data_IF_176686585212
#
_entry.id   IF_176686585212
#
_cell.length_a   1.000
_cell.length_b   1.000
_cell.length_c   1.000
_cell.angle_alpha   90.00
_cell.angle_beta   90.00
_cell.angle_gamma   90.00
#
_symmetry.space_group_name_H-M   'P 1'
#
loop_
_entity.id
_entity.type
_entity.pdbx_description
1 polymer ?
#
# COMPACT_ATOMS: atom_id res chain seq x y z
N UNK A 1 17.43 -9.11 -14.49
CA UNK A 1 17.63 -9.11 -13.18
C UNK A 1 16.09 -9.40 -12.54
N UNK A 2 16.02 -10.53 -12.44
CA UNK A 2 14.68 -10.55 -11.42
C UNK A 2 14.80 -10.38 -9.57
N UNK A 3 13.70 -9.77 -9.40
CA UNK A 3 13.38 -10.06 -7.95
C UNK A 3 12.26 -10.79 -7.37
N UNK A 4 12.10 -11.40 -6.32
CA UNK A 4 11.12 -12.04 -5.43
C UNK A 4 11.03 -11.27 -4.12
N UNK A 5 9.74 -11.27 -3.96
CA UNK A 5 9.08 -10.59 -2.47
C UNK A 5 7.85 -10.91 -2.04
N UNK A 6 7.60 -10.89 -0.91
CA UNK A 6 6.40 -11.62 0.17
C UNK A 6 5.89 -10.72 0.50
N UNK A 7 4.53 -10.94 0.52
CA UNK A 7 3.24 -9.89 1.04
C UNK A 7 3.48 -10.44 2.57
N UNK A 8 3.66 -9.15 3.36
CA UNK A 8 3.36 -9.68 4.65
C UNK A 8 2.17 -9.47 5.54
N UNK A 9 1.47 -8.29 4.67
CA UNK A 9 0.39 -7.87 5.52
C UNK A 9 -0.61 -7.79 4.94
N UNK A 10 -2.03 -7.80 5.10
CA UNK A 10 -3.36 -6.96 4.44
C UNK A 10 -3.95 -6.39 5.33
N UNK A 11 -4.01 -4.97 4.90
CA UNK A 11 -4.90 -4.35 5.73
C UNK A 11 -6.47 -3.84 5.17
N UNK A 12 -7.41 -3.63 6.14
CA UNK A 12 -8.72 -3.06 5.08
C UNK A 12 -9.38 -1.95 5.94
N UNK A 13 -10.01 -1.14 5.70
CA UNK A 13 -10.89 -0.36 6.73
C UNK A 13 -12.61 -0.31 5.60
N UNK A 14 -13.93 -0.20 6.63
CA UNK A 14 -14.65 -0.28 5.48
C UNK A 14 -15.12 1.51 5.38
N UNK A 15 -14.52 2.20 5.96
CA UNK A 15 -14.49 3.81 5.45
C UNK A 15 -13.02 4.45 6.00
N UNK A 16 -13.47 6.07 5.32
CA UNK A 16 -11.98 7.00 5.73
C UNK A 16 -12.29 6.97 7.15
N UNK A 17 -11.06 7.38 7.93
CA UNK A 17 -10.45 7.43 9.13
C UNK A 17 -11.19 6.24 9.95
N UNK A 18 -11.56 5.20 9.77
CA UNK A 18 -11.69 3.76 10.42
C UNK A 18 -10.39 3.20 10.58
N UNK A 19 -10.57 2.81 12.27
CA UNK A 19 -9.02 1.70 12.11
C UNK A 19 -8.96 0.43 10.88
N UNK A 20 -7.71 0.32 10.66
CA UNK A 20 -7.49 -0.53 9.56
C UNK A 20 -7.23 -2.02 10.55
N UNK A 21 -8.21 -2.81 9.59
CA UNK A 21 -8.18 -4.45 10.28
C UNK A 21 -7.69 -4.99 9.38
N UNK A 22 -6.62 -6.19 10.53
CA UNK A 22 -5.58 -7.02 9.26
C UNK A 22 -6.47 -8.15 9.34
N UNK A 23 -6.12 -8.42 7.85
CA UNK A 23 -6.49 -10.04 6.81
C UNK A 23 -5.92 -11.32 7.16
N UNK A 24 -6.17 -12.19 7.56
CA UNK A 24 -5.42 -13.40 6.99
C UNK A 24 -5.91 -13.79 5.62
N UNK A 25 -6.88 -13.11 4.68
CA UNK A 25 -7.20 -13.54 3.28
C UNK A 25 -8.29 -12.48 2.91
N UNK A 26 -7.92 -12.09 1.56
CA UNK A 26 -8.33 -11.04 0.88
C UNK A 26 -8.61 -11.18 -0.46
N UNK A 27 -10.44 -11.19 -1.18
CA UNK A 27 -10.43 -11.32 -2.43
C UNK A 27 -10.53 -9.69 -3.11
N UNK A 28 -9.45 -9.85 -4.12
CA UNK A 28 -9.29 -8.70 -5.32
C UNK A 28 -10.47 -8.83 -6.25
N UNK A 29 -11.05 -7.82 -6.46
CA UNK A 29 -12.08 -7.90 -7.94
C UNK A 29 -11.82 -6.87 -8.82
N UNK A 30 -11.27 -7.16 -9.55
CA UNK A 30 -10.82 -6.09 -11.35
C UNK A 30 -12.06 -4.79 -10.99
N UNK A 31 -11.16 -3.32 -11.26
CA UNK A 31 -12.02 -2.51 -11.28
C UNK A 31 -12.90 -2.15 -9.81
N UNK A 32 -12.69 -2.29 -9.00
CA UNK A 32 -13.26 -2.01 -7.58
C UNK A 32 -12.22 -2.90 -6.42
N UNK A 33 -11.39 -3.20 -6.13
CA UNK A 33 -10.48 -3.30 -4.94
C UNK A 33 -10.92 -4.46 -4.41
N UNK A 34 -10.69 -4.59 -2.63
CA UNK A 34 -10.37 -5.58 -2.05
C UNK A 34 -11.84 -5.46 -1.32
N UNK A 35 -12.47 -6.69 -1.85
CA UNK A 35 -13.59 -7.05 -0.88
C UNK A 35 -13.93 -6.40 0.60
N UNK A 36 -14.60 -5.37 0.73
CA UNK A 36 -14.64 -4.78 2.29
C UNK A 36 -13.76 -3.72 2.85
N UNK A 37 -12.86 -3.07 1.45
CA UNK A 37 -12.41 -2.11 2.12
C UNK A 37 -13.29 -0.79 1.43
N UNK A 38 -12.83 0.52 1.88
CA UNK A 38 -12.99 1.62 1.98
C UNK A 38 -13.35 2.28 -0.14
N UNK A 39 -12.24 1.35 -0.77
CA UNK A 39 -11.91 1.80 -2.20
C UNK A 39 -12.78 0.78 -3.03
N UNK A 40 -13.20 -0.02 -2.42
CA UNK A 40 -13.85 -1.03 -3.17
C UNK A 40 -15.57 -0.23 -2.52
N UNK A 41 -15.62 0.19 -1.43
CA UNK A 41 -17.45 0.21 -0.87
C UNK A 41 -17.50 1.64 -1.97
N UNK A 42 -16.78 2.82 -2.18
CA UNK A 42 -17.00 3.80 -2.42
C UNK A 42 -16.24 4.98 -1.46
N UNK A 43 -16.09 4.79 0.20
CA UNK A 43 -16.26 5.05 1.31
C UNK A 43 -14.73 6.21 1.77
N UNK A 44 -14.13 5.81 1.24
CA UNK A 44 -12.69 6.34 1.14
C UNK A 44 -12.69 7.97 1.13
N UNK A 45 -11.76 8.62 1.94
CA UNK A 45 -11.65 9.87 1.17
C UNK A 45 -11.54 10.35 0.16
N UNK A 46 -10.58 9.99 -1.14
CA UNK A 46 -10.67 10.72 -2.12
C UNK A 46 -11.34 9.35 -3.14
N UNK A 47 -12.14 8.59 -2.72
CA UNK A 47 -13.10 7.82 -3.58
C UNK A 47 -13.64 8.49 -4.52
N UNK A 48 -14.29 9.62 -4.08
CA UNK A 48 -14.98 10.66 -5.07
C UNK A 48 -13.88 11.25 -6.36
N UNK A 49 -13.01 11.47 -6.12
CA UNK A 49 -11.86 11.85 -7.16
C UNK A 49 -11.23 10.90 -8.39
N UNK A 50 -11.39 11.34 -9.83
CA UNK A 50 -11.30 10.30 -10.65
C UNK A 50 -9.28 9.98 -10.43
N UNK A 51 -9.42 8.82 -9.57
CA UNK A 51 -7.68 7.84 -9.84
C UNK A 51 -8.17 6.51 -9.93
N UNK A 52 -6.93 6.02 -10.25
CA UNK A 52 -7.05 4.55 -9.68
C UNK A 52 -6.38 4.16 -8.51
N UNK A 53 -6.61 3.67 -7.64
CA UNK A 53 -6.63 3.55 -6.55
C UNK A 53 -7.32 2.37 -5.92
N UNK A 54 -7.39 0.91 -6.89
CA UNK A 54 -7.94 -0.38 -5.96
C UNK A 54 -7.65 -0.89 -5.03
N UNK A 55 -6.36 -0.79 -4.79
CA UNK A 55 -5.36 -1.46 -3.85
C UNK A 55 -4.05 -0.63 -3.67
N UNK A 56 -4.07 -0.43 -2.79
CA UNK A 56 -2.29 0.43 -2.36
C UNK A 56 -1.37 -0.38 -1.50
N UNK A 57 0.06 0.09 -1.78
CA UNK A 57 0.75 -0.99 -1.23
C UNK A 57 2.18 -0.13 -0.98
N UNK A 58 2.47 -0.79 0.09
CA UNK A 58 3.83 -0.27 0.73
C UNK A 58 4.66 -1.10 1.17
N UNK A 59 6.45 -0.55 0.90
CA UNK A 59 7.36 -1.49 1.31
C UNK A 59 7.58 -1.74 3.19
N UNK A 60 7.60 -2.67 3.46
CA UNK A 60 7.99 -2.93 5.04
C UNK A 60 9.65 -2.33 5.18
N UNK A 61 10.65 -2.43 4.15
CA UNK A 61 11.99 -1.81 4.05
C UNK A 61 11.68 -0.37 4.86
N UNK A 62 10.34 0.45 4.20
CA UNK A 62 10.41 2.19 4.50
C UNK A 62 10.11 2.20 5.71
N UNK A 63 9.01 0.98 6.84
CA UNK A 63 8.89 1.38 7.66
C UNK A 63 10.07 1.13 8.89
N UNK A 64 10.31 0.45 8.53
CA UNK A 64 12.14 -0.33 9.10
C UNK A 64 12.74 1.02 9.11
N UNK A 65 12.98 2.23 8.00
CA UNK A 65 14.51 3.08 7.71
C UNK A 65 13.50 4.14 8.30
N UNK A 66 12.22 3.82 8.45
CA UNK A 66 11.51 5.38 9.37
C UNK A 66 12.12 4.86 10.94
N UNK A 67 11.73 3.62 11.17
CA UNK A 67 11.91 3.78 12.63
C UNK A 67 13.64 3.46 13.09
N UNK A 68 14.43 3.51 11.84
CA UNK A 68 15.81 3.97 12.11
C UNK A 68 15.98 5.30 12.17
N UNK A 69 15.54 5.91 12.03
CA UNK A 69 15.60 7.59 11.31
C UNK A 69 16.63 7.79 10.25
N UNK A 70 16.43 6.69 9.01
CA UNK A 70 17.03 6.97 8.34
C UNK A 70 16.27 7.11 6.64
N UNK A 71 16.46 8.47 5.76
CA UNK A 71 17.88 9.61 6.53
C UNK A 71 17.26 9.90 7.43
N UNK A 72 17.76 10.89 8.29
CA UNK A 72 17.41 11.89 8.93
C UNK A 72 16.61 12.66 8.38
N UNK A 73 15.66 13.08 9.06
CA UNK A 73 14.56 14.11 8.02
C UNK A 73 14.68 14.96 9.51
N UNK A 74 14.73 16.44 9.33
CA UNK A 74 14.33 17.46 10.84
C UNK A 74 12.99 17.77 11.11
N UNK A 75 13.20 17.25 12.80
CA UNK A 75 11.93 17.32 13.00
C UNK A 75 10.59 16.43 12.82
N UNK A 76 11.15 15.18 12.09
CA UNK A 76 10.68 13.97 12.38
C UNK A 76 11.20 12.86 12.91
N UNK A 77 10.64 12.11 13.67
CA UNK A 77 10.93 11.19 14.30
C UNK A 77 9.40 10.50 14.39
N UNK A 78 9.42 8.90 14.31
CA UNK A 78 8.34 8.26 14.17
C UNK A 78 9.08 6.85 14.00
N UNK A 79 7.80 5.84 14.00
CA UNK A 79 7.65 4.45 14.30
C UNK A 79 6.25 4.45 13.59
N UNK A 80 5.73 3.46 12.31
CA UNK A 80 4.73 3.35 12.02
C UNK A 80 4.60 1.55 12.04
N UNK A 81 3.75 1.04 12.46
CA UNK A 81 3.30 -0.39 12.35
C UNK A 81 2.36 -0.48 11.36
N UNK A 82 2.40 -1.77 10.89
CA UNK A 82 2.20 -2.31 9.49
C UNK A 82 0.29 -1.67 9.74
N UNK A 83 -0.36 -1.84 10.11
CA UNK A 83 -1.80 -0.93 10.21
C UNK A 83 -1.42 0.35 10.05
N UNK A 84 -0.48 1.27 10.51
CA UNK A 84 -1.02 2.76 11.12
C UNK A 84 -0.39 3.83 9.44
N UNK A 85 -0.05 3.02 8.63
CA UNK A 85 0.49 3.73 7.55
C UNK A 85 -1.07 4.00 6.54
N UNK A 86 -1.62 3.24 6.52
CA UNK A 86 -3.19 2.78 5.90
C UNK A 86 -3.46 2.67 4.44
N UNK A 87 -1.67 1.93 3.86
CA UNK A 87 -1.87 1.35 2.95
C UNK A 87 -2.19 0.01 2.76
N UNK A 88 -3.31 -1.57 1.56
CA UNK A 88 -3.67 -2.39 2.09
C UNK A 88 -2.85 -3.49 2.16
N UNK A 89 -1.62 -3.08 1.71
CA UNK A 89 -0.86 -4.62 1.23
C UNK A 89 0.80 -3.66 1.91
N UNK A 90 1.33 -4.34 2.97
CA UNK A 90 2.74 -4.19 3.49
C UNK A 90 3.94 -5.21 2.80
N UNK A 91 4.55 -5.17 1.73
CA UNK A 91 5.03 -6.12 0.70
C UNK A 91 7.14 -5.97 1.16
N UNK A 92 7.99 -6.71 1.48
CA UNK A 92 8.82 -6.71 1.50
C UNK A 92 9.68 -7.56 0.24
N UNK A 93 10.54 -7.15 0.09
CA UNK A 93 11.83 -7.69 -1.22
C UNK A 93 11.13 -7.09 -2.23
N UNK A 94 10.15 -6.27 -2.86
CA UNK A 94 9.43 -5.89 -3.74
C UNK A 94 9.99 -4.50 -4.52
N UNK A 95 10.64 -4.15 -5.33
CA UNK A 95 11.19 -3.00 -5.68
C UNK A 95 10.19 -1.47 -6.19
N UNK A 96 9.48 -1.40 -5.17
CA UNK A 96 7.75 -0.55 -5.67
C UNK A 96 7.67 0.88 -6.42
N UNK A 97 9.22 1.18 -6.68
CA UNK A 97 9.34 2.85 -7.00
C UNK A 97 9.41 2.63 -8.74
N UNK A 98 9.94 1.31 -9.09
CA UNK A 98 10.53 1.00 -10.07
C UNK A 98 9.52 0.06 -10.90
N UNK A 99 8.16 -0.27 -10.42
CA UNK A 99 7.38 -1.10 -10.57
C UNK A 99 5.98 -0.01 -11.65
N UNK A 100 6.29 1.41 -11.59
CA UNK A 100 5.10 1.96 -12.37
C UNK A 100 5.32 2.11 -13.62
N UNK A 101 3.98 1.54 -14.15
CA UNK A 101 3.60 1.31 -15.63
C UNK A 101 3.56 -0.65 -15.61
N UNK A 102 3.82 -1.05 -15.17
CA UNK A 102 4.65 -2.41 -14.98
C UNK A 102 3.43 -3.80 -14.20
N UNK A 103 3.37 -4.71 -14.82
CA UNK A 103 2.25 -5.59 -14.24
C UNK A 103 3.12 -6.35 -13.44
N UNK A 104 2.69 -7.27 -12.74
CA UNK A 104 3.45 -7.65 -11.14
C UNK A 104 2.40 -8.75 -10.63
N UNK A 105 2.93 -9.72 -10.03
CA UNK A 105 2.02 -11.08 -9.89
C UNK A 105 2.10 -10.92 -8.07
N UNK A 106 1.24 -10.90 -7.71
CA UNK A 106 0.66 -11.31 -5.76
C UNK A 106 -0.23 -12.18 -5.50
N UNK A 107 0.42 -13.34 -5.81
CA UNK A 107 -0.32 -14.74 -5.46
C UNK A 107 -0.68 -15.21 -6.68
N UNK A 108 -1.90 -15.50 -6.82
CA UNK A 108 -2.98 -15.60 -8.02
C UNK A 108 -3.25 -14.23 -8.89
N UNK A 109 -2.94 -13.01 -7.86
CA UNK A 109 -3.71 -12.16 -8.49
C UNK A 109 -2.60 -11.59 -9.47
N UNK A 110 -2.90 -10.36 -10.15
CA UNK A 110 -2.19 -9.73 -11.34
C UNK A 110 -2.50 -7.94 -10.94
N UNK A 111 -1.60 -7.46 -10.42
CA UNK A 111 -1.29 -5.95 -10.35
C UNK A 111 -0.92 -5.24 -11.35
N UNK A 112 -1.54 -4.17 -12.00
CA UNK A 112 -0.95 -2.70 -12.93
C UNK A 112 -0.56 -1.76 -11.83
N UNK A 113 0.94 -1.18 -11.43
CA UNK A 113 1.18 -0.21 -11.02
C UNK A 113 0.55 1.00 -11.78
N UNK A 114 -0.26 2.26 -11.17
CA UNK A 114 -1.09 3.26 -11.83
C UNK A 114 0.07 3.99 -12.18
N UNK A 115 0.88 4.25 -10.33
CA UNK A 115 1.52 5.68 -9.86
C UNK A 115 2.04 5.61 -8.47
N UNK A 116 3.15 5.96 -8.30
CA UNK A 116 3.35 6.51 -6.81
C UNK A 116 2.36 6.82 -5.84
N UNK A 117 2.22 6.42 -5.23
CA UNK A 117 0.93 7.20 -3.77
C UNK A 117 2.20 7.94 -3.30
N UNK A 118 1.19 9.51 -2.99
CA UNK A 118 1.69 10.32 -2.24
C UNK A 118 1.11 10.36 -1.05
N UNK A 119 2.36 11.08 0.32
CA UNK A 119 1.03 11.52 1.47
C UNK A 119 0.54 12.73 1.24
N UNK A 120 -0.26 12.87 2.58
CA UNK A 120 -1.56 13.57 2.59
C UNK A 120 -1.35 14.26 3.90
N UNK A 121 -1.54 14.71 4.44
CA UNK A 121 -1.38 16.10 5.42
C UNK A 121 -2.57 15.24 6.63
N UNK A 122 -3.44 15.14 5.85
CA UNK A 122 -4.45 14.16 6.32
C UNK A 122 -4.14 12.90 7.62
N UNK A 123 -3.41 11.89 6.92
CA UNK A 123 -2.42 11.05 7.67
C UNK A 123 -2.06 11.16 8.83
N UNK A 124 -1.19 12.48 8.50
CA UNK A 124 -0.60 12.98 9.60
C UNK A 124 -1.29 13.81 11.08
N UNK A 125 -2.60 14.32 10.80
CA UNK A 125 -3.36 14.78 11.55
C UNK A 125 -3.99 13.55 12.28
N UNK A 126 -4.61 12.40 11.07
CA UNK A 126 -4.92 11.10 12.08
C UNK A 126 -4.07 10.15 12.83
N UNK A 127 -2.93 9.83 12.57
CA UNK A 127 -2.05 9.74 13.32
C UNK A 127 -1.69 10.29 14.65
N UNK A 128 -1.83 11.75 14.67
CA UNK A 128 -1.18 12.64 15.16
C UNK A 128 0.70 12.39 15.33
N UNK A 129 1.14 12.49 14.23
CA UNK A 129 2.34 12.45 14.11
C UNK A 129 2.96 13.09 13.46
N UNK A 130 3.07 14.13 14.02
CA UNK A 130 4.19 15.51 13.32
C UNK A 130 5.17 15.20 12.13
N UNK A 131 5.52 15.84 10.94
CA UNK A 131 5.93 15.74 9.76
C UNK A 131 6.17 14.34 9.04
N UNK A 132 4.94 13.84 9.46
CA UNK A 132 4.65 12.39 8.59
C UNK A 132 4.55 12.49 7.41
N UNK A 133 4.25 13.72 6.95
CA UNK A 133 4.00 14.04 5.31
C UNK A 133 5.63 13.83 4.37
N UNK A 134 6.53 14.81 5.58
CA UNK A 134 7.88 14.99 4.85
C UNK A 134 8.70 13.38 4.86
N UNK A 135 8.43 13.19 6.24
CA UNK A 135 8.73 11.74 6.33
C UNK A 135 8.93 10.28 5.30
N UNK A 136 7.29 10.60 4.70
CA UNK A 136 7.00 9.18 4.04
C UNK A 136 7.10 9.83 2.44
N UNK A 137 7.28 11.41 1.80
CA UNK A 137 7.46 11.60 0.65
C UNK A 137 8.63 10.71 -0.30
N UNK A 138 7.70 10.88 -1.68
CA UNK A 138 8.90 9.88 -2.21
C UNK A 138 9.17 8.34 -1.66
N UNK A 139 8.60 7.61 -0.84
CA UNK A 139 8.68 6.17 -0.34
C UNK A 139 7.43 5.98 0.22
N UNK A 140 6.21 6.65 -0.30
CA UNK A 140 4.81 6.17 0.21
C UNK A 140 4.02 5.43 -0.53
N UNK A 141 4.68 4.29 -0.92
CA UNK A 141 4.15 3.73 -1.71
C UNK A 141 3.64 3.59 -3.59
N UNK A 142 2.59 2.28 -3.70
CA UNK A 142 2.49 2.42 -5.00
C UNK A 142 0.39 2.42 -4.97
N UNK A 143 -0.30 3.52 -5.57
CA UNK A 143 -1.57 2.98 -6.26
C UNK A 143 -1.73 1.95 -7.84
N UNK A 144 -2.24 0.87 -7.49
CA UNK A 144 -2.52 -0.26 -8.28
C UNK A 144 -4.12 -0.33 -8.49
N UNK A 145 -4.31 -1.06 -10.09
CA UNK A 145 -5.09 -1.46 -10.28
C UNK A 145 -5.29 -2.75 -10.34
N UNK A 146 -6.30 -4.02 -10.26
CA UNK A 146 -6.26 -5.36 -10.20
C UNK A 146 -6.75 -5.49 -12.12
N UNK A 147 -5.51 -6.30 -12.45
CA UNK A 147 -5.97 -6.90 -13.66
C UNK A 147 -6.46 -8.14 -13.55
N UNK A 148 -6.41 -9.27 -13.03
CA UNK A 148 -6.85 -10.59 -12.65
C UNK A 148 -6.90 -10.47 -10.74
N UNK A 149 -7.76 -10.86 -10.89
CA UNK A 149 -8.32 -10.90 -9.55
C UNK A 149 -8.20 -12.36 -8.91
N UNK A 150 -8.92 -12.31 -7.67
CA UNK A 150 -8.72 -13.68 -6.71
C UNK A 150 -8.49 -13.25 -5.43
N UNK A 151 -7.71 -14.77 -4.54
CA UNK A 151 -7.74 -14.73 -3.37
C UNK A 151 -6.42 -14.37 -2.87
N UNK A 152 -5.78 -13.63 -1.90
CA UNK A 152 -4.27 -13.83 -1.30
C UNK A 152 -3.91 -13.65 -0.04
N UNK A 153 -3.03 -13.89 0.23
CA UNK A 153 -2.60 -14.15 1.50
C UNK A 153 -1.60 -13.67 2.11
N UNK A 154 -1.48 -13.45 3.24
CA UNK A 154 -0.31 -13.23 3.78
C UNK A 154 1.12 -14.14 3.87
N UNK A 155 2.07 -13.97 3.48
CA UNK A 155 2.97 -14.84 2.58
C UNK A 155 3.16 -15.52 1.16
N UNK A 156 2.54 -14.93 0.31
CA UNK A 156 2.26 -14.56 -1.08
C UNK A 156 3.36 -14.28 -1.95
N UNK A 157 3.87 -15.52 -2.53
CA UNK A 157 5.16 -14.73 -3.27
C UNK A 157 4.52 -13.19 -4.02
N UNK A 158 5.49 -12.42 -4.41
CA UNK A 158 5.39 -10.94 -5.18
C UNK A 158 6.65 -11.38 -6.17
N UNK A 159 5.79 -11.35 -7.55
CA UNK A 159 6.98 -11.48 -8.34
C UNK A 159 6.77 -10.72 -9.67
N UNK A 160 7.67 -10.24 -10.28
CA UNK A 160 7.68 -9.66 -12.09
C UNK A 160 6.94 -10.76 -13.12
N UNK A 161 6.08 -9.65 -13.66
CA UNK A 161 5.87 -10.36 -14.68
C UNK A 161 6.60 -9.86 -15.82
N UNK A 162 6.89 -10.81 -16.90
CA UNK A 162 7.52 -10.64 -18.42
C UNK A 162 6.43 -9.14 -19.18
N UNK A 163 6.92 -8.47 -19.85
CA UNK A 163 5.44 -7.89 -20.86
C UNK A 163 5.42 -8.33 -22.31
#
# INVERSE_FOLDING_TARGET
MTWNGTLLHIHVAPAASYEMEALTQAQLVPGRGIVGDRYFLGTGTYSPKPDVREVTLIEVEVLEAIARGEPKIPGFKARLEAEDHRRNLTTRGVPLGHLVGKRFRVGETVLRAARMNFPCKYIEELLGIPGLYEGLLNRSGLNCAIEIGGVIRPGDPIFPMDE
#
